data_IF_115244649404
#
_entry.id   IF_115244649404
#
_cell.length_a   1.000
_cell.length_b   1.000
_cell.length_c   1.000
_cell.angle_alpha   90.00
_cell.angle_beta   90.00
_cell.angle_gamma   90.00
#
_symmetry.space_group_name_H-M   'P 1'
#
loop_
_entity.id
_entity.type
_entity.pdbx_description
1 polymer ?
#
# COMPACT_ATOMS: atom_id res chain seq x y z
N UNK A 1 -29.81 -20.01 25.95
CA UNK A 1 -28.54 -20.57 26.09
C UNK A 1 -27.98 -19.35 24.86
N UNK A 2 -27.40 -18.11 24.82
CA UNK A 2 -26.60 -18.31 23.52
C UNK A 2 -25.42 -18.85 23.12
N UNK A 3 -26.00 -19.56 21.85
CA UNK A 3 -24.79 -20.04 21.44
C UNK A 3 -23.56 -19.43 21.05
N UNK A 4 -22.59 -19.47 21.87
CA UNK A 4 -20.83 -19.41 21.49
C UNK A 4 -20.86 -19.32 19.05
N UNK A 5 -20.73 -18.21 18.99
CA UNK A 5 -20.13 -18.18 17.86
C UNK A 5 -19.27 -19.29 17.44
N UNK A 6 -19.15 -20.58 16.87
CA UNK A 6 -17.98 -20.87 16.76
C UNK A 6 -16.99 -20.67 16.02
N UNK A 7 -17.37 -19.43 15.31
CA UNK A 7 -15.78 -18.76 14.87
C UNK A 7 -15.22 -17.79 16.07
N UNK A 8 -15.07 -18.11 17.33
CA UNK A 8 -14.30 -17.59 18.05
C UNK A 8 -12.60 -16.84 17.26
N UNK A 9 -12.82 -15.59 17.55
CA UNK A 9 -12.09 -14.66 16.75
C UNK A 9 -10.12 -14.61 17.70
N UNK A 10 -10.60 -15.45 19.01
CA UNK A 10 -9.17 -15.72 20.00
C UNK A 10 -8.63 -17.19 19.74
N UNK A 11 -9.51 -18.14 19.25
CA UNK A 11 -8.87 -19.33 18.38
C UNK A 11 -7.89 -19.09 17.54
N UNK A 12 -8.04 -17.93 16.37
CA UNK A 12 -7.19 -18.12 15.41
C UNK A 12 -6.13 -17.19 15.62
N UNK A 13 -5.70 -16.14 16.25
CA UNK A 13 -4.64 -16.04 17.37
C UNK A 13 -3.76 -16.49 17.89
N UNK A 14 -4.29 -17.74 18.29
CA UNK A 14 -3.05 -18.93 18.81
C UNK A 14 -2.07 -19.59 17.78
N UNK A 15 -2.56 -19.51 16.65
CA UNK A 15 -1.44 -19.65 15.35
C UNK A 15 -0.78 -18.74 15.00
N UNK A 16 0.50 -18.66 15.51
CA UNK A 16 1.70 -17.79 15.34
C UNK A 16 2.10 -18.46 13.68
N UNK A 17 2.06 -17.96 12.32
CA UNK A 17 2.54 -18.11 11.32
C UNK A 17 3.91 -17.31 11.59
N UNK A 18 5.13 -18.09 11.10
CA UNK A 18 6.33 -17.39 11.33
C UNK A 18 6.80 -16.40 10.06
N UNK A 19 5.88 -15.51 9.62
CA UNK A 19 6.19 -14.40 8.66
C UNK A 19 7.24 -13.48 9.49
N UNK A 20 8.52 -13.64 9.15
CA UNK A 20 9.43 -12.34 9.59
C UNK A 20 9.86 -11.88 8.94
N UNK A 21 9.56 -10.40 8.36
CA UNK A 21 10.23 -9.73 8.08
C UNK A 21 11.44 -9.64 8.16
N UNK A 22 12.21 -9.36 7.09
CA UNK A 22 13.56 -8.65 7.89
C UNK A 22 13.57 -7.30 7.60
N UNK A 23 14.68 -6.44 8.22
CA UNK A 23 14.64 -4.75 7.99
C UNK A 23 15.15 -4.45 6.88
N UNK A 24 15.43 -5.49 5.70
CA UNK A 24 16.17 -4.76 4.52
C UNK A 24 14.85 -4.51 3.88
N UNK A 25 13.71 -5.83 3.76
CA UNK A 25 12.55 -5.53 3.07
C UNK A 25 11.51 -4.12 3.80
N UNK A 26 11.66 -4.19 5.34
CA UNK A 26 11.02 -2.56 5.80
C UNK A 26 11.70 -1.68 4.93
N UNK A 27 12.79 -1.48 4.68
CA UNK A 27 13.31 0.22 4.07
C UNK A 27 13.15 -0.12 2.95
N UNK A 28 13.12 -1.22 2.00
CA UNK A 28 11.91 -0.70 0.47
C UNK A 28 11.00 -0.57 0.88
N UNK A 29 10.43 -1.13 1.75
CA UNK A 29 8.60 -0.69 1.94
C UNK A 29 8.21 0.67 1.71
N UNK A 30 9.15 1.21 2.78
CA UNK A 30 9.59 2.33 3.48
C UNK A 30 9.90 3.43 2.17
N UNK A 31 10.47 2.93 1.47
CA UNK A 31 11.31 3.87 0.47
C UNK A 31 10.39 4.17 -1.21
N UNK A 32 9.51 2.77 -1.15
CA UNK A 32 8.30 2.91 -1.89
C UNK A 32 7.16 3.69 -1.77
N UNK A 33 6.97 3.62 -0.08
CA UNK A 33 5.68 4.58 0.56
C UNK A 33 6.45 6.10 0.74
N UNK A 34 7.62 6.17 0.85
CA UNK A 34 8.19 8.05 0.91
C UNK A 34 7.88 8.08 2.19
N UNK A 35 8.62 6.95 3.13
CA UNK A 35 8.39 7.07 4.41
C UNK A 35 9.67 7.34 5.29
N UNK A 36 10.10 8.35 5.91
CA UNK A 36 11.24 8.02 6.85
C UNK A 36 11.09 7.14 7.86
N UNK A 37 11.88 6.07 8.59
CA UNK A 37 11.76 5.45 9.37
C UNK A 37 12.47 6.02 10.26
N UNK A 38 12.33 5.89 11.59
CA UNK A 38 13.52 6.29 12.79
C UNK A 38 13.86 5.23 13.14
N UNK A 39 15.48 4.63 13.49
CA UNK A 39 16.01 3.72 13.65
C UNK A 39 15.41 3.00 15.14
N UNK A 40 15.06 3.84 16.42
CA UNK A 40 14.45 3.10 17.16
C UNK A 40 12.89 2.53 17.21
N UNK A 41 12.60 2.49 15.74
CA UNK A 41 11.10 2.14 15.43
C UNK A 41 11.14 0.84 14.97
N UNK A 42 12.35 0.39 14.05
CA UNK A 42 12.79 -0.23 13.08
C UNK A 42 11.94 -1.77 13.61
N UNK A 43 12.89 -2.11 14.75
CA UNK A 43 11.93 -3.69 15.10
C UNK A 43 10.41 -3.55 15.30
N UNK A 44 9.80 -2.11 16.12
CA UNK A 44 8.76 -3.00 16.36
C UNK A 44 7.84 -2.75 15.24
N UNK A 45 8.08 -2.15 14.04
CA UNK A 45 7.32 -1.94 12.99
C UNK A 45 7.92 -3.18 12.18
N UNK A 46 8.73 -4.10 12.47
CA UNK A 46 8.74 -5.33 11.93
C UNK A 46 7.88 -6.65 12.31
N UNK A 47 7.63 -6.07 13.92
CA UNK A 47 6.98 -6.63 14.61
C UNK A 47 5.36 -6.62 14.14
N UNK A 48 4.88 -5.43 13.70
CA UNK A 48 3.56 -5.16 13.25
C UNK A 48 3.08 -5.19 12.36
N UNK A 49 4.56 -5.17 11.28
CA UNK A 49 3.51 -5.65 9.76
C UNK A 49 4.10 -7.43 9.82
N UNK A 50 4.54 -7.71 10.77
CA UNK A 50 4.56 -9.26 10.98
C UNK A 50 3.35 -9.84 11.32
N UNK A 51 2.81 -9.29 12.20
CA UNK A 51 1.39 -8.93 12.77
C UNK A 51 0.19 -9.52 11.67
N UNK A 52 0.07 -8.34 11.11
CA UNK A 52 -0.36 -7.90 10.22
C UNK A 52 -0.57 -8.88 8.71
N UNK A 53 0.70 -9.49 8.44
CA UNK A 53 0.97 -10.64 7.33
C UNK A 53 0.37 -11.76 7.86
N UNK A 54 0.57 -12.15 8.91
CA UNK A 54 -0.04 -13.23 9.95
C UNK A 54 -1.67 -12.99 9.66
N UNK A 55 -2.26 -12.46 10.16
CA UNK A 55 -3.25 -12.24 10.03
C UNK A 55 -3.82 -12.45 8.44
N UNK A 56 -3.59 -12.10 7.25
CA UNK A 56 -3.90 -11.49 6.01
C UNK A 56 -3.66 -13.68 5.79
N UNK A 57 -2.45 -14.08 6.16
CA UNK A 57 -2.29 -15.44 5.99
C UNK A 57 -3.34 -16.49 6.68
N UNK A 58 -3.89 -15.77 7.68
CA UNK A 58 -4.85 -17.00 8.26
C UNK A 58 -6.20 -16.79 7.68
N UNK A 59 -6.67 -15.80 7.27
CA UNK A 59 -8.23 -15.20 5.66
C UNK A 59 -7.57 -16.33 4.75
N UNK A 60 -6.28 -16.67 4.55
CA UNK A 60 -6.22 -17.37 3.11
C UNK A 60 -6.48 -19.08 3.74
N UNK A 61 -6.15 -19.39 4.80
CA UNK A 61 -6.09 -20.53 5.24
C UNK A 61 -7.81 -21.02 5.70
N UNK A 62 -8.60 -19.93 6.09
CA UNK A 62 -9.83 -20.35 6.83
C UNK A 62 -10.88 -20.84 5.53
N UNK A 63 -10.57 -21.61 4.27
CA UNK A 63 -11.77 -21.64 3.10
C UNK A 63 -13.08 -21.86 4.15
N UNK A 64 -14.06 -21.82 3.27
CA UNK A 64 -15.65 -22.39 3.54
C UNK A 64 -15.98 -24.07 3.38
N UNK A 65 -15.83 -24.40 4.50
CA UNK A 65 -15.90 -26.15 3.77
C UNK A 65 -17.19 -26.50 2.70
N UNK A 66 -16.79 -26.64 1.23
CA UNK A 66 -17.71 -27.52 0.34
C UNK A 66 -17.73 -28.36 1.05
N UNK A 67 -18.79 -28.93 1.15
CA UNK A 67 -18.92 -30.80 1.59
C UNK A 67 -18.03 -32.07 0.53
N UNK A 68 -16.96 -32.02 0.89
CA UNK A 68 -16.41 -33.70 0.49
C UNK A 68 -14.81 -32.96 0.59
N UNK A 69 -13.91 -34.29 1.02
CA UNK A 69 -13.19 -34.31 1.17
C UNK A 69 -11.67 -34.11 2.37
N UNK A 70 -11.63 -34.96 3.56
CA UNK A 70 -10.58 -35.18 4.49
C UNK A 70 -10.54 -34.56 5.49
N UNK A 71 -10.48 -34.62 6.27
CA UNK A 71 -10.86 -33.67 8.16
C UNK A 71 -9.00 -33.40 8.40
N UNK A 72 -7.93 -33.84 7.64
CA UNK A 72 -6.93 -33.17 8.20
C UNK A 72 -5.80 -31.95 7.40
N UNK A 73 -5.78 -31.44 6.81
CA UNK A 73 -5.86 -30.20 5.93
C UNK A 73 -6.34 -28.73 6.29
N UNK A 74 -5.89 -27.95 6.87
CA UNK A 74 -6.81 -26.58 6.76
C UNK A 74 -7.24 -26.28 5.40
N UNK A 75 -8.65 -26.40 5.23
CA UNK A 75 -8.83 -26.22 3.54
C UNK A 75 -8.41 -24.41 3.10
N UNK A 76 -7.46 -24.31 2.75
CA UNK A 76 -7.12 -23.08 1.61
C UNK A 76 -8.12 -22.44 1.12
N UNK A 77 -8.53 -21.29 1.31
CA UNK A 77 -9.65 -20.18 0.09
C UNK A 77 -9.86 -21.15 -0.87
N UNK A 78 -10.56 -21.81 -1.65
CA UNK A 78 -10.12 -22.41 -3.17
C UNK A 78 -10.68 -20.77 -4.05
N UNK A 79 -10.10 -20.18 -4.60
CA UNK A 79 -10.41 -18.76 -5.99
C UNK A 79 -9.98 -19.59 -7.06
N UNK A 80 -10.04 -20.93 -7.32
CA UNK A 80 -9.67 -21.64 -9.11
C UNK A 80 -11.09 -21.24 -9.38
N UNK A 81 -11.04 -20.62 -11.18
CA UNK A 81 -11.75 -19.92 -11.57
C UNK A 81 -12.62 -18.83 -11.56
N UNK A 82 -12.10 -18.30 -10.18
CA UNK A 82 -13.13 -16.83 -9.42
C UNK A 82 -12.30 -15.73 -10.60
N UNK A 83 -12.81 -14.93 -11.25
CA UNK A 83 -11.67 -13.68 -11.64
C UNK A 83 -12.03 -12.49 -10.31
N UNK A 84 -11.04 -11.45 -10.22
CA UNK A 84 -10.77 -11.00 -9.53
C UNK A 84 -11.89 -9.36 -9.24
N UNK A 85 -11.99 -9.61 -8.33
CA UNK A 85 -13.51 -8.30 -8.34
C UNK A 85 -12.54 -7.31 -8.20
N UNK A 86 -12.46 -6.01 -9.19
CA UNK A 86 -12.17 -4.69 -9.08
C UNK A 86 -12.77 -3.93 -9.29
N UNK A 87 -14.15 -3.97 -9.48
CA UNK A 87 -15.26 -2.71 -9.03
C UNK A 87 -16.28 -3.42 -8.26
N UNK A 88 -16.59 -3.03 -7.40
CA UNK A 88 -17.96 -3.60 -6.69
C UNK A 88 -19.29 -3.07 -7.45
N UNK A 89 -19.16 -2.30 -9.05
CA UNK A 89 -20.37 -2.07 -9.54
C UNK A 89 -20.32 -3.24 -10.38
N UNK A 90 -21.97 -3.28 -10.55
CA UNK A 90 -22.47 -4.60 -12.02
C UNK A 90 -21.00 -4.32 -13.43
N UNK A 91 -20.70 -4.92 -13.85
CA UNK A 91 -20.08 -4.77 -14.95
C UNK A 91 -21.09 -4.05 -16.39
N UNK A 92 -22.49 -4.18 -16.17
CA UNK A 92 -23.40 -3.36 -17.01
C UNK A 92 -23.26 -2.01 -16.50
N UNK A 93 -23.02 -1.57 -15.39
CA UNK A 93 -23.54 -0.32 -14.41
C UNK A 93 -22.09 0.37 -15.20
N UNK A 94 -20.98 -0.62 -15.20
CA UNK A 94 -19.63 0.12 -15.29
C UNK A 94 -19.74 0.40 -16.90
N UNK A 95 -20.47 0.85 -17.46
CA UNK A 95 -20.18 1.70 -19.18
C UNK A 95 -19.69 2.73 -18.72
N UNK A 96 -18.16 3.00 -19.60
CA UNK A 96 -17.13 3.78 -19.29
C UNK A 96 -17.74 5.16 -19.90
N UNK A 97 -17.82 5.98 -19.16
CA UNK A 97 -18.26 7.39 -18.90
C UNK A 97 -17.42 8.45 -19.61
N UNK A 98 -17.69 8.57 -20.58
CA UNK A 98 -17.02 9.22 -21.62
C UNK A 98 -17.33 10.91 -21.11
N UNK A 99 -15.81 11.35 -21.08
CA UNK A 99 -15.57 12.76 -21.02
C UNK A 99 -16.04 13.71 -22.03
N UNK A 100 -16.80 14.93 -22.23
CA UNK A 100 -17.24 15.63 -23.46
C UNK A 100 -15.35 15.86 -23.63
N UNK A 101 -14.69 16.35 -24.69
CA UNK A 101 -13.55 16.79 -25.36
C UNK A 101 -13.85 18.58 -25.26
N UNK A 102 -13.90 18.95 -24.50
CA UNK A 102 -14.14 20.13 -23.89
C UNK A 102 -13.03 21.01 -23.53
N UNK A 103 -12.63 22.27 -23.39
CA UNK A 103 -11.40 23.02 -22.47
C UNK A 103 -12.60 23.56 -21.67
N UNK A 104 -12.50 23.55 -20.10
CA UNK A 104 -12.92 23.52 -19.22
C UNK A 104 -12.30 24.73 -18.36
N UNK A 105 -10.89 24.95 -18.36
CA UNK A 105 -9.87 26.08 -17.20
C UNK A 105 -8.96 26.13 -18.17
N UNK A 106 -8.51 27.43 -17.28
CA UNK A 106 -7.94 28.04 -17.70
C UNK A 106 -7.54 29.33 -17.95
N UNK A 107 -5.92 29.93 -17.12
CA UNK A 107 -6.01 31.26 -16.25
C UNK A 107 -6.21 31.31 -14.78
N UNK A 108 -6.51 30.17 -14.21
CA UNK A 108 -6.58 30.16 -12.88
C UNK A 108 -5.08 29.86 -12.10
N UNK A 109 -3.56 30.51 -12.12
CA UNK A 109 -2.31 30.04 -11.89
C UNK A 109 -2.20 30.40 -10.39
N UNK A 110 -3.25 31.60 -10.28
CA UNK A 110 -3.25 32.32 -8.61
C UNK A 110 -4.17 31.31 -7.88
N UNK A 111 -5.00 30.82 -8.20
CA UNK A 111 -5.86 29.98 -7.84
C UNK A 111 -5.74 28.62 -7.15
N UNK A 112 -4.67 27.96 -8.20
CA UNK A 112 -3.95 26.80 -8.18
C UNK A 112 -2.66 27.30 -7.05
N UNK A 113 -2.41 28.14 -6.57
CA UNK A 113 -0.63 28.31 -6.34
C UNK A 113 -1.65 29.23 -4.81
N UNK A 114 -2.70 29.11 -4.05
CA UNK A 114 -3.33 29.59 -3.10
C UNK A 114 -2.48 28.25 -2.25
N UNK A 115 -2.59 27.37 -2.33
CA UNK A 115 -2.66 26.38 -1.37
C UNK A 115 -0.55 25.93 -1.44
N UNK A 116 -0.21 26.25 -2.03
CA UNK A 116 1.17 26.11 -2.57
C UNK A 116 2.45 26.74 -1.33
N UNK A 117 2.69 25.72 -0.46
CA UNK A 117 3.55 25.66 0.53
C UNK A 117 5.11 27.07 0.15
N UNK A 118 5.02 26.67 -0.78
CA UNK A 118 6.25 28.00 -1.54
C UNK A 118 6.13 27.91 -2.87
N UNK A 119 6.15 29.21 -3.53
CA UNK A 119 5.87 29.59 -4.83
C UNK A 119 7.39 30.66 -5.56
N UNK A 120 7.82 30.70 -6.86
CA UNK A 120 8.52 31.80 -7.43
C UNK A 120 6.98 32.16 -8.68
N UNK A 121 6.69 32.86 -8.73
CA UNK A 121 5.85 33.20 -9.34
C UNK A 121 4.89 31.74 -9.88
N UNK A 122 4.64 31.95 -10.86
CA UNK A 122 3.39 30.78 -11.15
C UNK A 122 4.30 29.35 -11.71
N UNK A 123 4.99 29.01 -10.28
CA UNK A 123 5.95 27.70 -10.25
C UNK A 123 6.28 27.45 -8.84
N UNK A 124 5.63 26.38 -8.71
CA UNK A 124 6.09 25.43 -7.88
C UNK A 124 7.40 25.34 -7.04
N UNK A 125 8.07 25.63 -6.16
CA UNK A 125 9.76 25.70 -5.39
C UNK A 125 9.82 24.09 -4.80
N UNK A 126 10.35 23.28 -5.21
CA UNK A 126 10.62 22.09 -4.89
C UNK A 126 12.47 21.85 -4.84
N UNK A 127 12.47 21.29 -3.93
CA UNK A 127 14.74 21.14 -3.10
C UNK A 127 14.79 20.51 -4.72
N UNK A 128 15.87 20.95 -5.05
CA UNK A 128 17.10 20.33 -6.06
C UNK A 128 17.31 19.44 -5.58
N UNK A 129 17.09 18.03 -6.76
CA UNK A 129 17.93 16.70 -6.13
C UNK A 129 19.70 17.09 -5.85
N UNK A 130 20.12 16.86 -4.47
CA UNK A 130 21.48 16.60 -4.34
C UNK A 130 21.83 15.51 -5.26
N UNK A 131 21.99 14.74 -6.67
CA UNK A 131 22.92 14.30 -7.14
C UNK A 131 24.55 14.08 -6.31
N UNK A 132 24.42 12.75 -5.86
CA UNK A 132 25.59 12.61 -5.90
C UNK A 132 27.53 13.74 -5.94
N UNK A 133 27.31 14.25 -4.40
CA UNK A 133 29.11 14.86 -4.11
C UNK A 133 30.07 13.87 -4.49
N UNK A 134 30.65 14.34 -5.45
CA UNK A 134 32.40 14.19 -5.62
C UNK A 134 32.95 14.66 -6.84
N UNK A 135 32.95 15.39 -7.71
CA UNK A 135 33.79 15.95 -9.19
C UNK A 135 34.33 17.49 -8.83
N UNK A 136 35.44 17.42 -8.58
CA UNK A 136 36.27 18.39 -8.35
C UNK A 136 36.40 18.91 -10.01
N UNK A 137 36.84 20.57 -9.84
CA UNK A 137 37.63 20.75 -11.00
C UNK A 137 36.89 21.80 -11.91
N UNK A 138 36.90 22.97 -11.74
CA UNK A 138 36.90 24.02 -12.85
C UNK A 138 36.28 25.72 -12.12
N UNK A 139 37.37 25.46 -11.91
CA UNK A 139 37.84 27.39 -11.65
C UNK A 139 38.20 27.89 -12.62
N UNK A 140 37.32 28.83 -13.09
CA UNK A 140 36.93 29.44 -14.62
C UNK A 140 36.35 30.80 -14.52
N UNK A 141 37.64 31.95 -14.24
CA UNK A 141 37.62 33.48 -14.51
C UNK A 141 36.94 33.74 -15.40
N UNK A 142 36.40 35.10 -14.83
CA UNK A 142 36.00 36.56 -15.67
C UNK A 142 35.28 36.29 -17.24
N UNK A 143 33.95 37.01 -17.16
CA UNK A 143 33.81 37.89 -18.22
C UNK A 143 32.80 38.52 -17.44
#
# INVERSE_FOLDING_TARGET
MPREPSWSVEKFFQQSSDTQIDAATLQQLAKRAQLTIAPEKEESLCREVGQILSCVHIIQEVGIPRAALSADQPSQVNTEGVEPLVSPLDARQAQLRLRADEVTDGDIAEDLMRNAPARDGSFFVVPKVKGQSGGEGGEGADA
#
